data_IF_016501903974
#
_entry.id   IF_016501903974
#
_cell.length_a   1.000
_cell.length_b   1.000
_cell.length_c   1.000
_cell.angle_alpha   90.00
_cell.angle_beta   90.00
_cell.angle_gamma   90.00
#
_symmetry.space_group_name_H-M   'P 1'
#
loop_
_entity.id
_entity.type
_entity.pdbx_description
1 polymer ?
#
# COMPACT_ATOMS: atom_id res chain seq x y z
N UNK A 1 10.07 -54.19 54.63
CA UNK A 1 11.03 -53.66 52.94
C UNK A 1 10.10 -53.82 52.00
N UNK A 2 8.75 -54.28 51.77
CA UNK A 2 8.30 -53.82 50.81
C UNK A 2 7.64 -52.79 49.98
N UNK A 3 7.75 -51.36 50.68
CA UNK A 3 7.27 -50.34 50.21
C UNK A 3 8.04 -49.28 49.46
N UNK A 4 9.70 -49.21 49.90
CA UNK A 4 10.77 -48.56 49.56
C UNK A 4 10.84 -49.18 47.96
N UNK A 5 10.45 -50.45 47.22
CA UNK A 5 10.81 -50.57 46.61
C UNK A 5 9.79 -50.27 44.88
N UNK A 6 8.78 -49.97 45.07
CA UNK A 6 7.06 -49.32 44.83
C UNK A 6 7.45 -48.21 44.55
N UNK A 7 8.00 -47.40 44.95
CA UNK A 7 7.94 -45.64 45.23
C UNK A 7 9.07 -45.44 44.32
N UNK A 8 10.54 -46.68 44.06
CA UNK A 8 11.44 -46.00 42.80
C UNK A 8 11.15 -46.18 41.73
N UNK A 9 10.09 -47.46 41.70
CA UNK A 9 9.76 -48.51 40.14
C UNK A 9 8.78 -46.75 39.49
N UNK A 10 7.78 -46.06 40.71
CA UNK A 10 7.08 -44.96 39.92
C UNK A 10 7.97 -43.76 39.81
N UNK A 11 8.84 -43.65 40.44
CA UNK A 11 9.76 -42.32 40.20
C UNK A 11 10.70 -42.28 38.86
N UNK A 12 11.01 -44.11 38.60
CA UNK A 12 11.89 -44.42 37.71
C UNK A 12 10.69 -44.06 36.20
N UNK A 13 9.70 -45.11 36.06
CA UNK A 13 8.95 -44.75 35.12
C UNK A 13 8.36 -43.67 34.86
N UNK A 14 8.08 -42.66 35.42
CA UNK A 14 7.93 -40.96 35.68
C UNK A 14 9.22 -40.54 34.62
N UNK A 15 10.66 -40.67 35.51
CA UNK A 15 11.39 -40.12 34.78
C UNK A 15 11.86 -40.33 33.19
N UNK A 16 11.74 -41.67 32.73
CA UNK A 16 11.74 -41.86 31.53
C UNK A 16 10.33 -41.51 31.00
N UNK A 17 9.23 -41.52 31.02
CA UNK A 17 8.01 -40.94 30.72
C UNK A 17 8.23 -39.69 30.61
N UNK A 18 8.78 -38.84 31.25
CA UNK A 18 9.59 -37.56 31.33
C UNK A 18 10.39 -37.40 30.23
N UNK A 19 11.70 -38.18 30.10
CA UNK A 19 12.61 -38.04 28.97
C UNK A 19 12.52 -38.54 28.17
N UNK A 20 11.07 -39.33 27.75
CA UNK A 20 10.91 -40.00 26.24
C UNK A 20 10.15 -38.85 25.73
N UNK A 21 9.24 -38.34 26.43
CA UNK A 21 8.29 -37.24 26.76
C UNK A 21 8.82 -35.83 25.73
N UNK A 22 10.21 -35.69 26.95
CA UNK A 22 11.12 -34.25 26.24
C UNK A 22 12.08 -34.71 25.31
N UNK A 23 12.29 -35.96 24.86
CA UNK A 23 13.42 -36.17 23.67
C UNK A 23 11.93 -36.11 22.51
N UNK A 24 11.05 -36.57 22.67
CA UNK A 24 9.47 -36.41 21.76
C UNK A 24 9.43 -35.17 21.37
N UNK A 25 9.29 -34.64 22.73
CA UNK A 25 8.65 -33.05 22.48
C UNK A 25 10.13 -31.76 21.89
N UNK A 26 11.04 -32.09 21.74
CA UNK A 26 12.49 -31.69 21.35
C UNK A 26 13.17 -31.13 20.19
N UNK A 27 12.13 -30.95 19.21
CA UNK A 27 12.48 -30.24 17.95
C UNK A 27 12.06 -28.72 18.45
N UNK A 28 11.61 -28.27 19.66
CA UNK A 28 12.19 -27.07 20.57
C UNK A 28 13.38 -26.99 20.74
N UNK A 29 13.84 -25.98 19.76
CA UNK A 29 14.83 -25.00 19.70
C UNK A 29 16.15 -25.26 20.54
N UNK A 30 17.43 -25.63 19.47
CA UNK A 30 18.89 -25.59 20.29
C UNK A 30 19.51 -25.21 18.67
N UNK A 31 20.02 -23.37 18.57
CA UNK A 31 20.42 -22.78 17.77
C UNK A 31 21.59 -23.23 17.20
N UNK A 32 20.96 -24.25 15.46
CA UNK A 32 21.60 -23.88 14.39
C UNK A 32 20.48 -22.60 13.72
N UNK A 33 20.78 -22.12 13.25
CA UNK A 33 20.33 -21.34 11.90
C UNK A 33 20.48 -22.64 11.04
N UNK A 34 18.99 -23.46 10.79
CA UNK A 34 18.78 -24.21 9.30
C UNK A 34 19.17 -23.62 8.61
N UNK A 35 20.21 -24.19 7.51
CA UNK A 35 20.72 -23.52 6.35
C UNK A 35 19.11 -23.15 5.45
N UNK A 36 18.80 -22.14 5.50
CA UNK A 36 17.47 -21.82 4.60
C UNK A 36 17.80 -22.27 3.14
N UNK A 37 16.65 -23.41 2.57
CA UNK A 37 16.97 -23.79 1.18
C UNK A 37 15.87 -22.74 0.50
N UNK A 38 16.57 -22.52 -0.27
CA UNK A 38 15.34 -22.12 -1.60
C UNK A 38 14.59 -23.21 -2.23
N UNK A 39 13.32 -23.35 -1.63
CA UNK A 39 11.91 -24.07 -2.79
C UNK A 39 11.68 -23.68 -3.64
N UNK A 40 11.61 -24.90 -4.28
CA UNK A 40 11.37 -25.21 -5.90
C UNK A 40 9.94 -25.02 -6.07
N UNK A 41 9.68 -23.50 -7.02
CA UNK A 41 7.99 -23.28 -7.14
C UNK A 41 7.30 -24.42 -8.36
N UNK A 42 6.74 -25.52 -7.74
CA UNK A 42 6.34 -26.96 -8.51
C UNK A 42 4.99 -26.62 -8.46
N UNK A 43 4.10 -25.88 -7.06
CA UNK A 43 2.61 -25.95 -6.98
C UNK A 43 2.64 -27.05 -5.80
N UNK A 44 3.60 -27.82 -5.35
CA UNK A 44 3.72 -28.87 -4.52
C UNK A 44 4.66 -28.36 -2.90
N UNK A 45 3.11 -28.05 -1.94
CA UNK A 45 3.68 -28.01 -0.90
C UNK A 45 4.36 -29.07 0.01
N UNK A 46 5.57 -29.32 0.13
CA UNK A 46 6.73 -30.55 0.30
C UNK A 46 6.89 -30.06 1.64
N UNK A 47 6.80 -31.19 2.64
CA UNK A 47 6.88 -30.57 4.22
C UNK A 47 7.97 -30.26 4.72
N UNK A 48 9.39 -31.16 4.31
CA UNK A 48 10.65 -30.46 4.53
C UNK A 48 11.01 -29.81 3.90
N UNK A 49 10.72 -28.95 2.91
CA UNK A 49 11.39 -28.53 2.07
C UNK A 49 10.76 -26.81 2.53
N UNK A 50 9.47 -27.04 2.78
CA UNK A 50 8.88 -25.11 3.18
C UNK A 50 8.74 -25.34 4.56
N UNK A 51 9.21 -26.48 4.86
CA UNK A 51 9.60 -26.29 6.98
C UNK A 51 11.05 -25.80 6.91
N UNK A 52 12.05 -25.84 6.12
CA UNK A 52 12.95 -25.13 5.94
C UNK A 52 12.99 -23.57 5.82
N UNK A 53 12.97 -23.64 4.56
CA UNK A 53 12.23 -22.80 3.54
C UNK A 53 11.71 -21.49 4.35
N UNK A 54 10.68 -22.05 5.11
CA UNK A 54 9.47 -20.48 5.68
C UNK A 54 10.19 -20.35 7.11
N UNK A 55 9.79 -18.94 7.15
CA UNK A 55 9.84 -18.59 8.66
C UNK A 55 8.62 -18.87 9.47
N UNK A 56 7.62 -18.29 8.78
CA UNK A 56 6.44 -18.44 8.75
C UNK A 56 5.44 -19.55 8.73
N UNK A 57 4.97 -20.04 9.28
CA UNK A 57 3.18 -20.99 8.88
C UNK A 57 2.09 -20.82 9.83
N UNK A 58 1.42 -19.85 9.19
CA UNK A 58 0.18 -19.64 9.82
C UNK A 58 -1.17 -20.21 9.29
N UNK A 59 -1.84 -20.64 10.08
CA UNK A 59 -3.05 -21.46 10.07
C UNK A 59 -4.15 -19.93 10.12
N UNK A 60 -5.14 -20.39 8.76
CA UNK A 60 -6.38 -19.50 8.88
C UNK A 60 -7.75 -20.17 8.69
N UNK A 61 -8.95 -19.93 8.96
CA UNK A 61 -10.28 -21.08 9.30
C UNK A 61 -10.79 -19.57 7.58
N UNK A 62 -11.29 -20.79 7.01
CA UNK A 62 -12.44 -20.14 5.73
C UNK A 62 -13.37 -21.46 5.73
N UNK A 63 -14.64 -20.35 6.09
CA UNK A 63 -16.22 -20.89 6.36
C UNK A 63 -16.94 -20.43 4.94
N UNK A 64 -16.30 -22.05 3.68
CA UNK A 64 -16.48 -22.17 2.84
C UNK A 64 -18.08 -22.47 2.08
N UNK A 65 -18.80 -22.51 0.96
CA UNK A 65 -19.99 -23.23 0.54
C UNK A 65 -19.94 -24.17 0.53
N UNK A 66 -19.89 -25.11 1.30
CA UNK A 66 -20.43 -26.95 1.00
C UNK A 66 -21.00 -27.13 0.32
N UNK A 67 -21.49 -26.46 -1.00
CA UNK A 67 -22.18 -26.86 -2.37
C UNK A 67 -21.30 -27.69 -2.91
N UNK A 68 -22.15 -28.82 -3.47
CA UNK A 68 -21.60 -29.62 -4.39
C UNK A 68 -21.40 -29.05 -5.65
N UNK A 69 -20.11 -29.19 -6.03
CA UNK A 69 -19.59 -28.40 -7.60
C UNK A 69 -20.13 -29.81 -8.51
N UNK A 70 -21.04 -28.89 -9.48
CA UNK A 70 -21.77 -29.77 -10.35
C UNK A 70 -20.65 -30.52 -11.99
N UNK A 71 -19.56 -29.71 -11.71
CA UNK A 71 -18.85 -30.34 -12.45
C UNK A 71 -17.98 -31.87 -12.05
N UNK A 72 -17.55 -31.35 -10.86
CA UNK A 72 -16.39 -32.29 -10.15
C UNK A 72 -17.15 -33.08 -9.46
N UNK A 73 -18.55 -32.91 -8.60
CA UNK A 73 -19.30 -33.91 -8.29
C UNK A 73 -18.80 -34.01 -6.71
N UNK A 74 -17.91 -32.63 -6.10
CA UNK A 74 -17.39 -32.89 -4.69
C UNK A 74 -17.43 -31.66 -4.60
N UNK A 75 -17.43 -31.49 -2.99
CA UNK A 75 -18.02 -29.74 -2.67
C UNK A 75 -16.31 -29.48 -1.75
N UNK A 76 -16.69 -28.03 -1.44
CA UNK A 76 -15.50 -27.42 -0.48
C UNK A 76 -16.19 -27.95 1.01
N UNK A 77 -14.90 -27.72 1.45
CA UNK A 77 -14.96 -28.08 3.53
C UNK A 77 -14.52 -26.66 3.69
N UNK A 78 -14.89 -26.17 5.14
CA UNK A 78 -14.44 -25.49 5.87
C UNK A 78 -13.86 -25.98 6.61
N UNK A 79 -12.89 -25.03 6.83
CA UNK A 79 -11.29 -25.70 7.58
C UNK A 79 -10.21 -24.81 7.67
N UNK A 80 -9.36 -25.38 8.12
CA UNK A 80 -7.71 -24.81 8.56
C UNK A 80 -7.10 -24.87 7.11
N UNK A 81 -7.10 -23.34 6.85
CA UNK A 81 -5.91 -23.34 5.67
C UNK A 81 -4.69 -22.95 5.92
N UNK A 82 -3.30 -22.87 5.79
CA UNK A 82 -2.27 -22.15 5.57
C UNK A 82 -1.23 -21.39 4.91
N UNK A 83 -0.55 -20.47 5.30
CA UNK A 83 0.20 -19.55 4.51
C UNK A 83 1.51 -19.48 5.63
N UNK A 84 2.20 -20.20 4.12
CA UNK A 84 3.93 -20.35 4.79
C UNK A 84 4.56 -19.25 3.91
N UNK A 85 5.40 -18.39 4.86
CA UNK A 85 6.10 -17.06 4.07
C UNK A 85 7.60 -17.81 4.65
N UNK A 86 8.55 -17.39 3.50
CA UNK A 86 10.22 -17.46 3.60
C UNK A 86 11.02 -16.00 2.97
N UNK A 87 11.75 -16.34 2.88
CA UNK A 87 13.11 -15.36 2.31
C UNK A 87 14.65 -16.17 2.12
N UNK A 88 14.88 -15.37 1.02
CA UNK A 88 16.48 -15.90 0.63
C UNK A 88 16.69 -14.08 -0.18
N UNK A 89 18.17 -13.71 -0.26
CA UNK A 89 18.35 -12.29 -0.17
C UNK A 89 17.95 -11.64 -1.77
N UNK A 90 17.25 -12.54 -2.90
CA UNK A 90 16.58 -12.24 -3.67
C UNK A 90 15.43 -12.00 -4.19
N UNK A 91 14.76 -12.97 -3.17
CA UNK A 91 13.42 -12.92 -3.11
C UNK A 91 12.55 -13.37 -1.90
N UNK A 92 11.33 -13.19 -1.91
CA UNK A 92 10.47 -13.53 -1.20
C UNK A 92 9.40 -14.66 -2.06
N UNK A 93 9.30 -15.69 -0.85
CA UNK A 93 8.54 -17.17 -0.99
C UNK A 93 7.25 -17.29 -0.49
N UNK A 94 6.30 -17.34 -0.81
CA UNK A 94 4.84 -17.99 -0.42
C UNK A 94 4.13 -18.94 -0.74
N UNK A 95 3.74 -19.37 0.21
CA UNK A 95 2.94 -21.07 -0.18
C UNK A 95 1.76 -20.94 0.19
N UNK A 96 0.61 -21.32 -0.15
CA UNK A 96 -0.89 -21.31 0.36
C UNK A 96 -0.99 -22.55 -0.50
N UNK A 97 -1.98 -23.28 1.25
CA UNK A 97 -2.30 -24.63 1.64
C UNK A 97 -3.52 -24.13 1.42
N UNK A 98 -4.71 -24.79 0.54
CA UNK A 98 -6.04 -24.15 0.91
C UNK A 98 -7.00 -25.37 1.32
N UNK A 99 -6.47 -26.25 1.91
CA UNK A 99 -7.21 -27.61 2.62
C UNK A 99 -8.60 -27.47 2.48
N UNK A 100 -9.31 -26.26 1.97
CA UNK A 100 -10.79 -26.12 2.14
C UNK A 100 -11.28 -26.51 0.83
N UNK A 101 -10.52 -26.06 -0.12
CA UNK A 101 -10.35 -26.04 -1.79
C UNK A 101 -10.39 -27.49 -1.99
N UNK A 102 -11.11 -28.66 -2.16
CA UNK A 102 -11.37 -29.82 -2.48
C UNK A 102 -12.13 -29.70 -3.80
N UNK A 103 -11.99 -29.24 -4.46
CA UNK A 103 -12.86 -29.26 -5.66
C UNK A 103 -11.61 -28.91 -6.56
N UNK A 104 -11.29 -29.79 -7.81
CA UNK A 104 -10.05 -29.47 -8.66
C UNK A 104 -10.66 -29.04 -10.12
N UNK A 105 -11.63 -27.81 -9.93
CA UNK A 105 -12.55 -27.26 -11.60
C UNK A 105 -11.42 -25.62 -11.06
N UNK A 106 -10.90 -26.03 -11.98
CA UNK A 106 -10.30 -24.45 -12.27
C UNK A 106 -11.54 -23.53 -13.01
N UNK A 107 -12.67 -23.72 -13.20
CA UNK A 107 -12.97 -22.89 -14.37
C UNK A 107 -13.63 -21.82 -13.66
N UNK A 108 -13.84 -20.69 -14.31
CA UNK A 108 -13.96 -19.13 -13.83
C UNK A 108 -12.83 -19.17 -12.64
N UNK A 109 -11.73 -19.74 -12.02
CA UNK A 109 -10.81 -19.08 -10.88
C UNK A 109 -9.65 -18.78 -10.85
N UNK A 110 -9.81 -17.74 -10.12
CA UNK A 110 -8.64 -16.78 -9.77
C UNK A 110 -8.22 -16.83 -8.41
N UNK A 111 -6.60 -16.43 -8.31
CA UNK A 111 -5.97 -16.14 -6.93
C UNK A 111 -5.20 -14.82 -7.26
N UNK A 112 -5.57 -14.17 -6.25
CA UNK A 112 -4.44 -13.09 -5.98
C UNK A 112 -3.25 -12.78 -4.90
N UNK A 113 -2.21 -12.31 -5.36
CA UNK A 113 -1.19 -11.88 -4.24
C UNK A 113 -0.91 -10.27 -4.38
N UNK A 114 -1.20 -9.94 -2.90
CA UNK A 114 -1.05 -8.31 -2.68
C UNK A 114 0.39 -8.04 -1.63
N UNK A 115 1.14 -7.85 -2.27
CA UNK A 115 2.45 -7.47 -1.07
C UNK A 115 2.95 -6.06 -0.90
N UNK A 116 3.10 -5.59 -0.32
CA UNK A 116 4.09 -4.76 0.14
C UNK A 116 5.11 -4.96 1.09
N UNK A 117 6.49 -4.14 1.02
CA UNK A 117 7.28 -3.94 2.17
C UNK A 117 7.39 -2.32 2.88
N UNK A 118 6.25 -2.21 2.51
CA UNK A 118 5.91 -0.56 3.54
C UNK A 118 3.93 -0.24 3.21
N UNK A 119 3.94 -0.11 4.12
CA UNK A 119 2.36 0.93 4.02
C UNK A 119 1.78 2.31 4.01
N UNK A 120 1.82 3.13 3.64
CA UNK A 120 1.22 4.80 3.84
C UNK A 120 -0.32 4.87 4.78
N UNK A 121 -0.30 5.53 5.52
CA UNK A 121 -1.11 5.95 6.34
C UNK A 121 -2.98 6.13 5.38
N UNK A 122 -2.71 6.71 4.26
CA UNK A 122 -3.65 6.38 3.56
C UNK A 122 -4.30 5.68 2.49
N UNK A 123 -4.83 4.87 3.28
CA UNK A 123 -5.59 3.54 3.09
C UNK A 123 -7.38 3.72 2.60
N UNK A 124 -7.91 4.98 2.83
CA UNK A 124 -9.39 5.07 2.58
C UNK A 124 -9.67 5.23 0.96
N UNK A 125 -8.96 5.34 0.22
CA UNK A 125 -9.09 5.49 -1.55
C UNK A 125 -8.35 3.72 -2.31
N UNK A 126 -9.51 3.48 -3.64
CA UNK A 126 -8.77 2.47 -4.26
C UNK A 126 -8.20 3.21 -5.15
N UNK A 127 -7.80 4.56 -5.32
CA UNK A 127 -6.47 5.06 -6.10
C UNK A 127 -5.34 5.26 -5.12
N UNK A 128 -5.58 5.27 -4.25
CA UNK A 128 -4.29 5.73 -2.86
C UNK A 128 -3.65 4.35 -3.42
N UNK A 129 -4.48 2.93 -3.62
CA UNK A 129 -3.86 2.14 -3.80
C UNK A 129 -2.83 1.85 -4.58
N UNK A 130 -3.12 2.16 -5.94
CA UNK A 130 -2.46 2.10 -7.18
C UNK A 130 -0.97 2.95 -7.09
N UNK A 131 -0.96 3.86 -6.15
CA UNK A 131 0.04 4.82 -6.30
C UNK A 131 1.01 4.10 -5.07
N UNK A 132 0.48 3.11 -4.18
CA UNK A 132 1.63 2.71 -3.45
C UNK A 132 2.31 1.71 -4.04
N UNK A 133 2.58 1.19 -5.68
CA UNK A 133 2.85 0.68 -6.12
C UNK A 133 4.58 1.48 -6.21
N UNK A 134 4.67 2.60 -6.43
CA UNK A 134 5.92 3.34 -6.14
C UNK A 134 6.44 3.31 -4.33
N UNK A 135 5.59 3.05 -3.47
CA UNK A 135 5.80 2.78 -2.21
C UNK A 135 6.14 1.18 -1.52
N UNK A 136 6.36 0.51 -2.39
CA UNK A 136 6.39 -1.08 -2.96
C UNK A 136 5.65 -2.16 -2.44
N UNK A 137 3.99 -1.37 -3.00
CA UNK A 137 2.83 -2.22 -3.07
C UNK A 137 2.89 -3.29 -4.81
N UNK A 138 3.27 -4.76 -4.52
CA UNK A 138 2.63 -5.30 -5.75
C UNK A 138 1.78 -6.31 -5.55
N UNK A 139 1.37 -6.59 -6.60
CA UNK A 139 0.17 -7.15 -6.82
C UNK A 139 0.12 -8.01 -8.17
N UNK A 140 -0.36 -9.45 -8.12
CA UNK A 140 -0.51 -10.55 -9.05
C UNK A 140 -2.24 -11.09 -9.27
N UNK A 141 -2.93 -10.71 -10.22
CA UNK A 141 -4.08 -11.48 -10.30
C UNK A 141 -3.53 -12.65 -11.65
N UNK A 142 -3.89 -14.02 -10.85
CA UNK A 142 -3.61 -14.84 -11.74
C UNK A 142 -4.71 -15.92 -11.97
N UNK A 143 -5.00 -16.14 -13.23
CA UNK A 143 -6.04 -16.98 -13.85
C UNK A 143 -5.61 -18.35 -13.59
N UNK A 144 -6.60 -18.98 -12.42
CA UNK A 144 -6.36 -20.17 -12.57
C UNK A 144 -6.69 -21.36 -13.62
N UNK A 145 -7.76 -20.98 -14.33
CA UNK A 145 -8.65 -21.77 -15.67
C UNK A 145 -7.19 -21.47 -16.71
N UNK A 146 -6.77 -20.42 -17.05
CA UNK A 146 -5.59 -20.86 -18.22
C UNK A 146 -4.34 -20.83 -17.55
N UNK A 147 -4.36 -20.81 -16.40
CA UNK A 147 -3.19 -20.83 -16.40
C UNK A 147 -2.02 -19.93 -16.24
N UNK A 148 -2.21 -18.68 -16.38
CA UNK A 148 -1.79 -16.96 -16.94
C UNK A 148 -1.85 -15.76 -16.08
N UNK A 149 -1.13 -14.76 -15.70
CA UNK A 149 -1.77 -13.82 -14.79
C UNK A 149 -2.81 -13.59 -16.42
N UNK A 150 -3.15 -12.48 -15.85
CA UNK A 150 -4.13 -11.79 -15.81
C UNK A 150 -3.73 -10.90 -16.90
N UNK A 151 -3.86 -10.39 -18.32
CA UNK A 151 -3.51 -9.13 -18.79
C UNK A 151 -3.93 -7.85 -18.42
N UNK A 152 -5.37 -7.66 -17.90
CA UNK A 152 -5.68 -6.75 -17.40
C UNK A 152 -7.09 -7.27 -16.94
N UNK A 153 -7.95 -6.58 -15.86
CA UNK A 153 -8.99 -6.30 -15.28
C UNK A 153 -9.33 -5.10 -15.55
N UNK A 154 -10.99 -4.72 -16.08
CA UNK A 154 -11.32 -3.87 -16.66
C UNK A 154 -12.25 -3.51 -15.17
N UNK A 155 -12.32 -2.38 -14.30
CA UNK A 155 -13.77 -1.67 -13.14
C UNK A 155 -14.11 -1.13 -13.87
N UNK A 156 -15.15 -1.08 -13.74
CA UNK A 156 -16.56 -0.09 -13.94
C UNK A 156 -16.79 0.66 -12.52
N UNK A 157 -16.64 1.22 -12.01
CA UNK A 157 -16.76 2.75 -11.36
C UNK A 157 -17.85 3.35 -11.96
N UNK A 158 -18.98 2.77 -11.73
CA UNK A 158 -20.80 3.71 -11.92
C UNK A 158 -21.44 4.22 -11.07
N UNK A 159 -21.49 5.92 -10.77
CA UNK A 159 -22.63 6.43 -10.24
C UNK A 159 -22.30 6.47 -8.63
N UNK A 160 -20.91 6.44 -8.19
CA UNK A 160 -20.17 6.92 -7.11
C UNK A 160 -20.54 8.38 -6.27
N UNK A 161 -21.44 8.51 -5.66
CA UNK A 161 -21.57 9.56 -4.62
C UNK A 161 -19.87 9.60 -3.76
N UNK A 162 -19.40 9.12 -3.90
CA UNK A 162 -18.12 9.13 -3.00
C UNK A 162 -16.68 9.80 -3.63
N UNK A 163 -15.48 10.49 -2.76
CA UNK A 163 -14.74 10.82 -3.55
C UNK A 163 -13.93 9.69 -3.57
N UNK A 164 -13.25 10.03 -4.98
CA UNK A 164 -11.49 9.02 -5.01
C UNK A 164 -10.49 9.55 -4.65
N UNK A 165 -9.49 9.12 -3.35
CA UNK A 165 -8.63 9.91 -3.41
C UNK A 165 -7.48 9.70 -3.72
N UNK A 166 -7.01 10.29 -4.64
CA UNK A 166 -5.34 10.17 -5.63
C UNK A 166 -4.42 10.61 -5.25
N UNK A 167 -3.73 10.07 -4.55
CA UNK A 167 -2.06 11.20 -3.96
C UNK A 167 -1.12 11.27 -4.75
N UNK A 168 -0.83 12.04 -4.85
CA UNK A 168 0.30 12.89 -5.62
C UNK A 168 2.10 11.82 -5.25
N UNK A 169 2.31 11.71 -6.75
CA UNK A 169 3.89 10.54 -6.33
C UNK A 169 4.56 11.27 -7.89
N UNK A 170 5.69 12.21 -7.24
CA UNK A 170 6.56 13.02 -8.20
C UNK A 170 7.40 11.80 -8.76
N UNK A 171 7.51 10.41 -8.89
CA UNK A 171 8.20 9.89 -9.98
C UNK A 171 7.21 9.47 -11.14
N UNK A 172 6.10 9.86 -11.51
CA UNK A 172 5.01 10.00 -12.07
C UNK A 172 4.28 11.37 -12.12
N UNK A 173 4.79 12.15 -11.28
CA UNK A 173 3.73 13.42 -10.98
C UNK A 173 5.07 14.45 -11.48
N UNK A 174 5.21 15.55 -11.86
CA UNK A 174 6.46 16.68 -11.73
C UNK A 174 6.13 17.19 -10.14
N UNK A 175 7.50 17.53 -9.69
CA UNK A 175 7.38 18.32 -8.61
C UNK A 175 8.34 18.99 -8.59
N UNK A 176 8.63 20.34 -8.50
CA UNK A 176 9.76 21.21 -8.43
C UNK A 176 9.67 22.23 -6.88
N UNK A 177 10.82 22.73 -6.67
CA UNK A 177 10.76 23.56 -5.25
C UNK A 177 11.83 24.69 -5.89
N UNK A 178 10.45 26.04 -6.01
CA UNK A 178 11.01 27.00 -6.12
C UNK A 178 11.16 28.03 -4.62
N UNK A 179 12.06 28.94 -4.67
CA UNK A 179 12.58 29.70 -3.63
C UNK A 179 12.53 29.16 -1.69
N UNK A 180 13.05 27.23 -2.19
CA UNK A 180 13.25 26.71 -0.91
C UNK A 180 13.90 25.49 -1.31
N UNK A 181 14.54 24.98 -0.17
CA UNK A 181 15.41 23.73 -0.21
C UNK A 181 14.50 22.32 0.50
N UNK A 182 14.67 21.41 0.26
CA UNK A 182 13.94 20.29 1.03
C UNK A 182 15.31 19.02 0.86
N UNK A 183 15.34 18.15 2.50
CA UNK A 183 16.17 17.15 2.75
C UNK A 183 15.11 15.95 2.60
N UNK A 184 14.00 15.98 2.35
CA UNK A 184 12.92 15.40 2.12
C UNK A 184 13.02 14.65 1.06
N UNK A 185 12.06 13.15 0.91
CA UNK A 185 11.70 12.65 -0.48
C UNK A 185 10.17 12.65 -0.27
N UNK A 186 9.82 12.17 -1.67
CA UNK A 186 8.00 12.74 -1.89
C UNK A 186 7.47 11.36 -1.36
N UNK A 187 8.06 10.74 -0.69
CA UNK A 187 7.48 9.61 -0.33
C UNK A 187 7.51 9.65 1.38
N UNK A 188 8.04 10.96 1.66
CA UNK A 188 7.97 11.53 3.28
C UNK A 188 5.98 12.31 2.85
N UNK A 189 5.53 12.66 2.33
CA UNK A 189 4.23 12.39 1.94
C UNK A 189 3.68 11.30 2.62
N UNK A 190 2.61 11.14 3.35
CA UNK A 190 1.36 9.78 3.55
C UNK A 190 2.54 9.09 4.48
N UNK A 191 3.90 9.18 5.47
CA UNK A 191 4.58 8.48 6.25
C UNK A 191 3.85 8.16 7.79
N UNK A 192 4.20 6.81 7.78
CA UNK A 192 4.07 6.40 9.40
C UNK A 192 4.67 6.61 10.65
N UNK A 193 5.98 7.25 9.89
CA UNK A 193 7.23 7.07 11.27
C UNK A 193 7.11 8.47 11.75
N UNK A 194 5.60 9.26 11.10
CA UNK A 194 6.24 10.95 11.55
C UNK A 194 6.99 11.64 10.50
N UNK A 195 7.42 11.28 10.00
CA UNK A 195 8.01 11.74 8.68
C UNK A 195 7.28 12.80 7.95
N UNK A 196 7.65 14.30 7.63
CA UNK A 196 7.18 14.83 6.98
C UNK A 196 7.74 15.47 5.53
N UNK A 197 6.95 15.61 4.28
CA UNK A 197 7.63 16.56 3.88
C UNK A 197 8.07 17.98 4.29
N UNK A 198 9.49 18.24 3.98
CA UNK A 198 10.24 19.11 4.86
C UNK A 198 10.86 20.00 4.01
N UNK A 199 10.06 21.22 4.01
CA UNK A 199 10.75 22.57 3.32
C UNK A 199 11.10 23.40 3.56
N UNK A 200 12.37 24.10 3.81
CA UNK A 200 13.03 25.39 4.47
C UNK A 200 12.65 26.60 3.68
N UNK A 201 11.81 27.95 3.68
CA UNK A 201 11.86 28.68 2.89
C UNK A 201 13.39 29.77 2.81
N UNK A 202 13.28 30.14 1.71
CA UNK A 202 14.36 30.74 0.87
C UNK A 202 13.97 32.47 1.37
N UNK A 203 14.62 32.90 2.00
CA UNK A 203 14.86 34.78 1.50
C UNK A 203 15.33 35.30 0.24
N UNK A 204 14.00 36.20 -0.01
CA UNK A 204 14.50 36.30 -1.09
C UNK A 204 14.41 37.98 -0.92
N UNK A 205 15.39 38.56 -1.61
CA UNK A 205 15.51 39.93 -1.04
C UNK A 205 14.73 40.33 -2.72
N UNK A 206 13.96 42.05 -2.06
CA UNK A 206 12.81 42.56 -2.85
C UNK A 206 13.59 42.57 -4.58
N UNK A 207 12.24 42.54 -5.69
CA UNK A 207 12.90 42.38 -6.66
C UNK A 207 11.45 42.47 -7.95
N UNK A 208 11.30 42.70 -9.18
CA UNK A 208 10.28 43.26 -9.56
C UNK A 208 8.97 41.92 -9.71
N UNK A 209 7.74 42.40 -8.92
CA UNK A 209 6.97 41.10 -8.80
C UNK A 209 7.00 40.67 -7.01
N UNK A 210 8.04 40.88 -6.35
CA UNK A 210 8.60 40.36 -5.34
C UNK A 210 8.52 41.29 -3.94
N UNK A 211 8.07 41.15 -3.08
CA UNK A 211 8.25 42.01 -1.98
C UNK A 211 9.50 41.22 -0.89
N UNK A 212 10.63 42.03 -0.51
CA UNK A 212 11.57 41.03 0.05
C UNK A 212 10.89 39.96 1.54
N UNK A 213 11.06 39.02 1.23
CA UNK A 213 10.29 38.12 2.16
C UNK A 213 11.13 36.72 2.40
N UNK A 214 10.39 36.25 3.12
CA UNK A 214 10.43 34.40 3.08
C UNK A 214 9.55 33.99 2.14
N UNK A 215 10.02 33.28 1.13
CA UNK A 215 8.81 32.08 1.11
C UNK A 215 9.18 30.85 0.15
N UNK A 216 7.91 29.94 -0.23
CA UNK A 216 8.05 28.49 -0.49
C UNK A 216 7.50 28.40 -1.72
N UNK A 217 7.57 27.50 -2.73
CA UNK A 217 6.93 27.47 -4.04
C UNK A 217 6.99 26.01 -4.13
N UNK A 218 6.26 25.23 -3.75
CA UNK A 218 6.34 24.15 -4.42
C UNK A 218 5.08 23.73 -4.97
N UNK A 219 5.80 23.81 -6.65
CA UNK A 219 5.11 22.96 -8.15
C UNK A 219 5.22 22.04 -8.35
N UNK A 220 3.53 21.60 -8.60
CA UNK A 220 3.22 19.80 -8.92
C UNK A 220 2.71 19.72 -9.63
N UNK A 221 2.88 18.67 -10.40
CA UNK A 221 1.63 18.46 -11.38
C UNK A 221 0.88 17.12 -11.64
N UNK A 222 -0.22 16.62 -11.36
CA UNK A 222 -0.61 15.20 -11.13
C UNK A 222 -1.35 14.68 -13.07
N UNK A 223 -0.78 13.38 -13.16
CA UNK A 223 -0.50 12.79 -14.58
C UNK A 223 -2.17 12.15 -14.63
N UNK A 224 -3.43 12.25 -14.82
CA UNK A 224 -4.10 11.85 -15.05
C UNK A 224 -3.99 11.06 -15.88
N UNK A 225 -3.80 10.72 -17.07
CA UNK A 225 -3.55 9.19 -18.12
C UNK A 225 -2.88 8.37 -17.24
N UNK A 226 -1.65 8.57 -16.57
CA UNK A 226 -1.23 7.61 -15.86
C UNK A 226 -1.72 6.68 -14.42
N UNK A 227 -2.51 7.73 -14.10
CA UNK A 227 -3.17 6.94 -12.72
C UNK A 227 -4.46 6.90 -13.56
N UNK A 228 -4.86 6.95 -14.93
CA UNK A 228 -6.08 6.33 -15.48
C UNK A 228 -5.80 5.64 -16.82
N UNK A 229 -4.93 5.08 -17.06
CA UNK A 229 -4.55 4.67 -18.51
C UNK A 229 -4.94 4.18 -19.94
N UNK A 230 -6.79 4.10 -19.32
CA UNK A 230 -7.08 3.44 -20.23
C UNK A 230 -8.40 4.52 -20.66
N UNK A 231 -8.25 5.65 -19.70
CA UNK A 231 -9.72 6.47 -19.95
C UNK A 231 -9.11 7.86 -20.99
N UNK A 232 -9.43 8.40 -21.47
CA UNK A 232 -9.47 9.45 -22.35
C UNK A 232 -9.11 10.36 -21.48
N UNK A 233 -8.65 11.52 -21.30
CA UNK A 233 -8.52 12.75 -20.52
C UNK A 233 -9.84 13.29 -20.16
N UNK A 234 -10.28 13.39 -22.00
CA UNK A 234 -11.68 14.67 -21.76
C UNK A 234 -12.62 13.56 -21.73
N UNK A 235 -13.05 12.45 -21.76
CA UNK A 235 -13.81 11.60 -21.04
C UNK A 235 -14.22 11.81 -19.27
N UNK A 236 -12.58 11.72 -18.55
CA UNK A 236 -12.70 11.47 -17.66
C UNK A 236 -12.88 12.96 -16.84
N UNK A 237 -12.42 13.97 -18.02
CA UNK A 237 -12.80 15.45 -17.21
C UNK A 237 -14.70 15.63 -17.17
N UNK A 238 -14.98 14.94 -18.50
CA UNK A 238 -16.50 15.07 -18.78
C UNK A 238 -17.20 14.59 -17.43
N UNK A 239 -16.61 13.63 -16.83
CA UNK A 239 -17.07 13.00 -16.28
C UNK A 239 -17.40 13.34 -14.69
N UNK A 240 -16.41 13.65 -14.67
CA UNK A 240 -15.87 14.55 -13.29
C UNK A 240 -16.97 15.60 -12.27
N UNK A 241 -17.76 15.71 -11.25
CA UNK A 241 -18.56 16.53 -11.20
C UNK A 241 -17.99 17.23 -9.28
N UNK A 242 -16.53 16.79 -9.22
CA UNK A 242 -15.96 17.47 -8.32
C UNK A 242 -14.65 17.03 -7.74
N UNK A 243 -13.86 18.26 -7.56
CA UNK A 243 -12.46 18.12 -6.82
C UNK A 243 -11.76 19.08 -6.12
N UNK A 244 -11.52 18.13 -5.28
CA UNK A 244 -10.50 18.80 -4.31
C UNK A 244 -9.51 19.31 -3.71
N UNK A 245 -8.55 19.45 -3.43
CA UNK A 245 -6.94 19.28 -2.66
C UNK A 245 -7.18 19.00 -1.05
N UNK A 246 -6.56 18.15 -0.60
CA UNK A 246 -6.52 17.97 0.65
C UNK A 246 -5.61 17.87 1.13
N UNK A 247 -4.91 18.48 2.27
CA UNK A 247 -3.39 19.40 2.76
C UNK A 247 -3.40 19.36 4.33
N UNK A 248 -2.67 17.90 4.63
CA UNK A 248 -2.64 18.33 5.90
C UNK A 248 -0.72 18.86 5.94
N UNK A 249 -1.00 20.14 7.13
CA UNK A 249 0.25 20.34 7.07
C UNK A 249 0.71 21.45 8.30
N UNK A 250 1.76 21.23 8.64
CA UNK A 250 2.37 22.49 9.87
C UNK A 250 3.17 23.44 9.25
N UNK A 251 3.65 24.73 10.45
CA UNK A 251 5.07 25.35 10.01
C UNK A 251 5.23 25.80 11.00
N UNK A 252 6.69 25.31 11.18
CA UNK A 252 7.38 25.89 12.18
C UNK A 252 8.44 27.18 12.03
N UNK A 253 8.07 28.38 13.20
CA UNK A 253 8.64 29.41 12.44
C UNK A 253 9.62 29.63 13.39
N UNK A 254 10.71 30.31 12.76
CA UNK A 254 12.13 30.99 13.43
C UNK A 254 12.41 32.03 13.37
N UNK A 255 12.57 32.98 14.44
CA UNK A 255 13.30 34.26 14.22
C UNK A 255 14.33 34.37 13.60
N UNK A 256 14.43 34.55 12.11
CA UNK A 256 15.60 34.92 11.73
C UNK A 256 15.98 36.80 11.18
N UNK A 257 17.41 36.95 11.48
CA UNK A 257 17.91 36.37 11.95
C UNK A 257 18.11 36.24 13.28
N UNK A 258 18.41 35.41 14.38
CA UNK A 258 18.44 34.71 15.62
C UNK A 258 18.54 35.36 16.48
N UNK A 259 17.87 36.46 16.45
CA UNK A 259 18.06 37.80 17.53
C UNK A 259 16.76 38.61 17.66
N UNK A 260 15.74 38.27 16.23
CA UNK A 260 14.49 39.45 16.52
C UNK A 260 13.48 38.60 17.84
N UNK A 261 13.14 39.92 18.41
CA UNK A 261 12.36 39.49 19.76
C UNK A 261 10.88 38.99 19.39
N UNK A 262 10.46 39.05 18.41
CA UNK A 262 8.95 38.53 17.92
C UNK A 262 9.19 37.38 16.36
N UNK A 263 8.71 36.36 16.98
CA UNK A 263 8.21 35.61 15.80
C UNK A 263 6.82 35.74 15.43
N UNK A 264 6.88 35.49 14.14
CA UNK A 264 5.37 35.94 13.37
C UNK A 264 4.44 34.19 14.09
N UNK A 265 3.39 34.70 14.57
CA UNK A 265 2.29 33.51 15.11
C UNK A 265 1.32 33.14 14.18
N UNK A 266 1.61 33.83 12.63
CA UNK A 266 0.40 33.07 11.75
C UNK A 266 1.50 32.87 10.55
N UNK A 267 1.34 32.05 9.57
CA UNK A 267 1.48 31.82 8.57
C UNK A 267 0.51 31.75 6.90
N UNK A 268 1.17 32.44 5.98
CA UNK A 268 0.08 32.37 4.78
C UNK A 268 0.31 31.14 3.85
N UNK A 269 -0.78 30.81 3.32
CA UNK A 269 -0.69 29.87 2.18
C UNK A 269 -1.25 30.52 1.06
N UNK A 270 -0.89 30.12 -0.15
CA UNK A 270 -2.06 30.18 -1.20
C UNK A 270 -2.21 28.59 -1.74
N UNK A 271 -2.90 28.30 -2.48
CA UNK A 271 -3.22 27.24 -3.48
C UNK A 271 -3.15 27.32 -5.08
N UNK A 272 -2.75 27.43 -5.63
CA UNK A 272 -2.92 28.02 -7.13
C UNK A 272 -2.78 27.03 -8.42
N UNK A 273 -4.01 26.93 -8.95
CA UNK A 273 -4.21 26.51 -10.32
C UNK A 273 -3.61 26.95 -11.62
N UNK A 274 -2.68 26.54 -12.49
CA UNK A 274 -2.00 26.81 -13.69
C UNK A 274 -2.12 25.95 -14.54
N UNK A 275 -1.86 26.30 -15.89
CA UNK A 275 -1.96 25.48 -16.97
C UNK A 275 0.14 25.14 -17.25
N UNK A 276 0.35 24.42 -17.77
CA UNK A 276 1.80 23.98 -18.24
C UNK A 276 2.55 23.81 -16.55
N UNK A 277 3.86 23.61 -17.36
CA UNK A 277 4.90 24.05 -15.95
C UNK A 277 5.24 25.72 -15.73
N UNK A 278 5.26 26.56 -14.85
CA UNK A 278 5.28 28.07 -15.12
C UNK A 278 6.58 28.39 -15.17
N UNK A 279 6.99 28.69 -16.22
CA UNK A 279 8.78 28.72 -16.16
C UNK A 279 9.58 29.40 -15.27
N UNK A 280 8.72 30.72 -14.39
CA UNK A 280 8.89 31.58 -13.22
C UNK A 280 7.30 31.55 -12.42
N UNK A 281 7.30 31.44 -11.28
CA UNK A 281 6.20 32.72 -10.72
C UNK A 281 6.75 34.23 -10.76
N UNK A 282 6.08 34.54 -12.26
CA UNK A 282 6.31 36.11 -12.47
C UNK A 282 4.77 36.88 -12.36
N UNK A 283 4.59 37.66 -12.22
CA UNK A 283 3.42 38.34 -12.09
C UNK A 283 2.93 37.86 -13.29
N UNK A 284 3.08 37.77 -14.96
CA UNK A 284 2.33 37.12 -16.07
C UNK A 284 2.12 35.67 -15.75
N UNK A 285 2.45 34.66 -14.77
CA UNK A 285 1.78 33.87 -14.58
C UNK A 285 0.08 33.66 -14.28
N UNK A 286 -0.43 33.53 -15.59
CA UNK A 286 -1.65 34.06 -15.86
C UNK A 286 -2.62 32.48 -14.46
N UNK A 287 -2.72 32.86 -13.31
CA UNK A 287 -3.33 31.26 -12.66
C UNK A 287 -5.01 31.45 -12.99
N UNK A 288 -5.53 30.64 -13.04
CA UNK A 288 -6.75 30.12 -13.69
C UNK A 288 -7.66 30.55 -13.11
N UNK A 289 -7.46 30.67 -11.35
CA UNK A 289 -8.62 30.72 -10.61
C UNK A 289 -7.77 31.68 -9.03
N UNK A 290 -8.42 32.35 -8.88
CA UNK A 290 -8.49 33.05 -7.54
C UNK A 290 -7.60 32.35 -6.39
N UNK A 291 -6.65 33.14 -6.20
CA UNK A 291 -5.48 32.41 -4.67
C UNK A 291 -6.40 32.06 -3.40
N UNK A 292 -6.39 30.77 -3.47
CA UNK A 292 -7.31 30.10 -2.13
C UNK A 292 -6.01 30.16 -0.83
N UNK A 293 -6.00 31.83 -0.23
CA UNK A 293 -5.46 32.08 1.09
C UNK A 293 -5.85 31.34 1.82
N UNK A 294 -5.11 30.68 2.89
CA UNK A 294 -5.30 30.14 4.37
C UNK A 294 -4.21 31.21 5.36
N UNK A 295 -4.74 30.82 6.20
CA UNK A 295 -4.60 31.60 7.51
C UNK A 295 -4.19 30.41 8.45
N UNK A 296 -2.58 30.28 8.80
CA UNK A 296 -2.89 29.24 10.33
C UNK A 296 -1.87 29.25 11.65
N UNK A 297 -1.51 29.17 12.56
CA UNK A 297 -1.38 29.47 13.74
C UNK A 297 0.20 28.23 13.68
N UNK A 298 1.14 28.72 13.66
CA UNK A 298 2.55 28.26 13.93
C UNK A 298 2.24 27.24 14.89
N UNK A 299 3.33 26.43 14.89
CA UNK A 299 3.17 24.98 15.34
C UNK A 299 2.15 24.30 15.41
N UNK A 300 0.96 24.49 14.93
CA UNK A 300 -0.23 23.41 14.75
C UNK A 300 -0.51 22.51 13.36
N UNK A 301 -0.59 21.65 13.95
CA UNK A 301 -0.83 20.90 12.59
C UNK A 301 -2.29 21.11 12.13
N UNK A 302 -2.63 21.54 10.88
CA UNK A 302 -4.16 21.69 10.29
C UNK A 302 -4.63 20.88 9.33
N UNK A 303 -5.71 20.09 8.75
CA UNK A 303 -6.21 19.87 7.63
C UNK A 303 -6.60 21.18 6.88
N UNK A 304 -6.53 20.94 5.70
CA UNK A 304 -6.99 21.75 4.81
C UNK A 304 -7.66 21.28 3.69
N UNK A 305 -8.37 22.05 3.02
CA UNK A 305 -8.94 21.17 1.68
C UNK A 305 -9.45 22.78 0.83
N UNK A 306 -9.11 22.55 -0.16
CA UNK A 306 -9.45 23.27 -1.52
C UNK A 306 -9.85 22.72 -2.52
N UNK A 307 -11.09 23.37 -2.73
CA UNK A 307 -12.45 23.19 -3.41
C UNK A 307 -12.32 23.81 -4.83
N UNK A 308 -11.83 23.02 -6.06
CA UNK A 308 -11.84 23.57 -7.64
C UNK A 308 -12.76 23.36 -8.30
N UNK A 309 -13.25 24.52 -9.40
CA UNK A 309 -14.10 24.68 -9.98
C UNK A 309 -14.01 23.33 -11.31
N UNK A 310 -14.30 22.42 -10.82
CA UNK A 310 -13.83 20.98 -11.88
C UNK A 310 -14.90 21.61 -13.51
N UNK A 311 -15.44 22.36 -13.45
CA UNK A 311 -15.88 23.05 -15.02
C UNK A 311 -14.99 23.60 -15.74
N UNK A 312 -13.70 24.51 -14.80
CA UNK A 312 -13.19 25.59 -15.62
C UNK A 312 -11.67 25.07 -15.50
N UNK A 313 -11.10 23.78 -14.86
CA UNK A 313 -10.08 23.26 -14.24
C UNK A 313 -9.27 22.83 -15.76
N UNK A 314 -8.01 23.50 -16.01
CA UNK A 314 -7.39 23.39 -16.94
C UNK A 314 -6.22 21.75 -16.65
N UNK A 315 -6.57 21.10 -18.23
CA UNK A 315 -5.50 19.64 -18.32
C UNK A 315 -4.57 20.28 -19.22
N UNK A 316 -3.37 20.44 -19.15
CA UNK A 316 -2.79 20.57 -20.42
C UNK A 316 -1.71 19.38 -20.61
N UNK A 317 -1.59 19.07 -21.60
CA UNK A 317 -0.94 17.22 -21.86
C UNK A 317 -1.77 16.38 -20.93
N UNK A 318 -2.81 15.75 -20.70
CA UNK A 318 -3.35 15.44 -19.76
C UNK A 318 -2.77 15.71 -17.64
N UNK A 319 -2.01 16.44 -17.53
CA UNK A 319 -1.88 16.79 -16.19
C UNK A 319 -2.60 17.78 -15.75
N UNK A 320 -2.68 18.06 -14.48
CA UNK A 320 -3.32 19.02 -13.65
C UNK A 320 -1.93 19.91 -12.99
N UNK A 321 -1.93 21.05 -12.86
CA UNK A 321 -0.59 21.58 -12.37
C UNK A 321 -1.39 23.10 -11.06
N UNK A 322 -0.80 22.90 -10.44
CA UNK A 322 -0.60 23.44 -8.91
C UNK A 322 0.47 24.20 -8.26
N UNK A 323 0.60 25.14 -7.87
CA UNK A 323 1.51 25.64 -6.86
C UNK A 323 1.34 25.81 -5.51
N UNK A 324 1.74 25.39 -4.44
CA UNK A 324 1.92 25.27 -2.95
C UNK A 324 2.50 26.78 -2.93
N UNK A 325 2.03 27.93 -2.24
CA UNK A 325 2.68 29.36 -2.41
C UNK A 325 2.40 29.79 -0.54
N UNK A 326 4.20 29.57 -0.07
CA UNK A 326 3.91 29.38 0.90
C UNK A 326 4.31 31.27 0.75
N UNK A 327 4.46 32.20 2.23
CA UNK A 327 4.70 33.53 2.11
C UNK A 327 4.64 34.36 3.59
N UNK A 328 6.10 34.35 3.62
CA UNK A 328 5.55 35.48 4.68
C UNK A 328 6.86 37.28 4.29
N UNK A 329 5.85 38.11 4.30
CA UNK A 329 6.25 39.27 3.94
C UNK A 329 7.66 40.43 4.87
N UNK A 330 8.48 40.41 4.54
CA UNK A 330 9.45 41.80 5.34
C UNK A 330 8.62 42.64 5.92
N UNK A 331 7.43 42.96 5.56
CA UNK A 331 6.79 44.38 5.89
C UNK A 331 5.56 44.15 6.23
N UNK A 332 5.05 42.99 6.91
CA UNK A 332 3.96 42.60 7.50
C UNK A 332 4.23 42.68 9.24
N UNK A 333 5.13 43.41 9.61
CA UNK A 333 5.88 43.98 10.53
C UNK A 333 6.80 42.58 11.48
N UNK A 334 6.88 41.60 11.32
CA UNK A 334 8.00 40.08 11.76
C UNK A 334 8.30 39.64 10.71
N UNK A 335 9.15 39.82 9.41
CA UNK A 335 9.72 38.64 8.71
C UNK A 335 10.23 37.76 9.69
N UNK A 336 9.90 36.08 9.52
CA UNK A 336 10.03 35.10 10.03
C UNK A 336 10.48 33.76 8.86
N UNK A 337 11.47 33.32 9.46
CA UNK A 337 11.89 32.50 8.62
C UNK A 337 11.31 31.32 9.12
N UNK A 338 10.95 30.17 8.10
CA UNK A 338 10.42 29.52 8.72
C UNK A 338 10.46 28.06 7.43
N UNK A 339 10.06 26.89 8.20
CA UNK A 339 10.07 25.84 7.41
C UNK A 339 8.82 24.80 7.91
N UNK A 340 8.19 24.67 6.66
CA UNK A 340 6.98 24.34 6.33
C UNK A 340 7.01 22.64 6.45
N UNK A 341 6.20 21.50 7.31
CA UNK A 341 6.42 20.21 7.29
C UNK A 341 4.61 19.94 6.70
N UNK A 342 4.87 18.98 5.47
CA UNK A 342 3.66 18.61 5.04
C UNK A 342 3.68 17.07 5.45
N UNK A 343 2.27 17.11 5.78
CA UNK A 343 2.40 15.21 5.91
C UNK A 343 1.67 14.63 5.01
N UNK A 344 0.14 15.30 4.06
CA UNK A 344 -0.37 14.77 3.81
C UNK A 344 -1.10 15.71 2.52
N UNK A 345 -1.06 15.44 0.87
CA UNK A 345 -1.00 16.09 -0.04
C UNK A 345 -2.15 14.81 -1.42
N UNK A 346 -3.44 15.38 -1.07
CA UNK A 346 -4.16 14.02 -1.85
C UNK A 346 -5.07 15.08 -2.26
N UNK A 347 -5.46 14.31 -4.25
CA UNK A 347 -6.37 14.90 -5.00
C UNK A 347 -7.69 14.02 -4.52
N UNK A 348 -9.02 14.93 -4.09
CA UNK A 348 -10.26 13.96 -4.48
C UNK A 348 -11.15 14.45 -4.85
N UNK A 349 -11.16 13.31 -6.06
CA UNK A 349 -12.34 13.45 -7.11
C UNK A 349 -13.23 12.81 -6.67
N UNK A 350 -14.29 13.43 -7.48
CA UNK A 350 -15.76 12.84 -7.84
C UNK A 350 -16.05 13.05 -9.07
N UNK A 351 -16.62 11.75 -9.34
CA UNK A 351 -16.78 11.32 -11.12
C UNK A 351 -17.88 10.69 -11.26
N UNK A 352 -18.70 10.43 -12.34
CA UNK A 352 -20.09 9.64 -12.69
C UNK A 352 -19.47 8.70 -13.61
N UNK A 353 -18.64 8.17 -14.15
CA UNK A 353 -17.71 7.11 -14.22
C UNK A 353 -16.53 7.12 -14.24
N UNK A 354 -15.93 6.11 -13.70
CA UNK A 354 -14.40 5.53 -13.70
C UNK A 354 -14.35 4.27 -14.17
N UNK A 355 -13.30 4.47 -15.77
CA UNK A 355 -12.84 3.02 -15.90
C UNK A 355 -11.52 2.79 -14.85
N UNK A 356 -11.10 1.44 -14.32
CA UNK A 356 -9.67 1.61 -13.68
C UNK A 356 -9.51 0.23 -14.74
N UNK A 357 -8.33 -0.08 -14.70
CA UNK A 357 -7.46 -1.48 -15.44
C UNK A 357 -6.50 -1.28 -14.51
N UNK A 358 -6.98 -2.47 -13.57
CA UNK A 358 -5.82 -3.41 -12.88
C UNK A 358 -5.20 -4.35 -13.74
N UNK A 359 -3.43 -3.88 -13.96
CA UNK A 359 -2.70 -4.73 -14.35
C UNK A 359 -2.15 -5.13 -13.27
N UNK A 360 -1.20 -6.56 -13.69
CA UNK A 360 -0.01 -6.63 -12.38
C UNK A 360 0.92 -5.78 -12.70
N UNK A 361 1.71 -5.37 -11.47
CA UNK A 361 2.17 -4.33 -11.24
C UNK A 361 3.84 -5.22 -11.20
N UNK A 362 3.71 -6.14 -10.87
CA UNK A 362 5.34 -7.33 -11.31
C UNK A 362 5.40 -7.63 -11.92
N UNK A 363 6.70 -7.48 -12.82
CA UNK A 363 7.49 -7.06 -13.55
C UNK A 363 7.27 -8.44 -14.52
N UNK A 364 7.25 -8.98 -15.74
CA UNK A 364 6.94 -10.47 -15.62
C UNK A 364 8.45 -10.88 -16.27
N UNK A 365 8.79 -12.12 -15.73
CA UNK A 365 9.86 -12.46 -15.11
C UNK A 365 10.88 -12.42 -14.06
N UNK A 366 10.19 -11.44 -12.82
CA UNK A 366 10.58 -10.99 -11.32
C UNK A 366 9.28 -11.92 -10.48
N UNK A 367 8.45 -12.99 -10.99
CA UNK A 367 8.22 -13.71 -10.45
C UNK A 367 8.00 -15.23 -11.32
N UNK A 368 7.58 -15.98 -10.27
CA UNK A 368 7.13 -18.13 -10.31
C UNK A 368 6.09 -17.92 -9.51
N UNK A 369 4.90 -18.61 -10.45
CA UNK A 369 3.67 -18.94 -9.57
C UNK A 369 3.38 -20.32 -10.43
N UNK A 370 3.25 -21.48 -9.44
CA UNK A 370 2.71 -22.48 -9.78
C UNK A 370 1.68 -23.12 -8.99
N UNK A 371 0.70 -24.03 -9.28
CA UNK A 371 -0.12 -24.40 -8.50
C UNK A 371 -0.60 -26.18 -8.54
N UNK A 372 -0.87 -26.54 -7.90
CA UNK A 372 -1.41 -28.04 -7.87
C UNK A 372 -2.86 -28.47 -7.29
N UNK A 373 -2.69 -29.58 -7.77
CA UNK A 373 -3.79 -30.59 -6.17
C UNK A 373 -3.40 -31.64 -6.46
N UNK A 374 -3.33 -31.93 -4.60
CA UNK A 374 -2.75 -32.93 -4.14
C UNK A 374 -2.79 -33.19 -2.38
N UNK A 375 -2.16 -34.09 -1.69
CA UNK A 375 -2.02 -33.78 -0.62
C UNK A 375 -1.01 -32.99 0.07
N UNK A 376 -0.98 -32.82 1.16
CA UNK A 376 0.05 -32.05 1.64
C UNK A 376 0.36 -32.76 3.25
N UNK A 377 1.73 -32.30 4.17
CA UNK A 377 1.20 -32.40 5.31
C UNK A 377 0.69 -31.59 6.44
N UNK A 378 -0.05 -30.66 5.93
CA UNK A 378 -1.20 -30.08 6.57
C UNK A 378 -2.26 -30.83 6.65
N UNK A 379 -2.44 -31.24 4.79
CA UNK A 379 -3.92 -31.75 4.75
C UNK A 379 -3.67 -32.58 4.16
N UNK A 380 -4.17 -34.08 4.24
CA UNK A 380 -3.79 -35.69 3.70
C UNK A 380 -4.33 -35.95 2.62
N UNK A 381 -5.94 -35.05 2.39
CA UNK A 381 -7.06 -35.56 1.69
C UNK A 381 -6.47 -34.62 0.18
N UNK A 382 -7.14 -34.69 -0.88
CA UNK A 382 -6.63 -33.82 -2.20
C UNK A 382 -7.30 -32.36 -1.99
N UNK A 383 -6.30 -30.79 -2.18
CA UNK A 383 -6.48 -30.01 -2.09
C UNK A 383 -5.88 -29.19 -2.86
N UNK A 384 -6.41 -28.10 -3.36
CA UNK A 384 -5.45 -26.90 -3.95
C UNK A 384 -4.24 -26.23 -3.39
N UNK A 385 -3.50 -26.63 -4.14
CA UNK A 385 -1.82 -25.95 -3.18
C UNK A 385 -1.51 -24.42 -4.37
N UNK A 386 -0.38 -23.73 -4.15
CA UNK A 386 -0.52 -22.44 -4.65
C UNK A 386 0.97 -22.60 -4.10
N UNK A 387 2.23 -21.88 -5.18
CA UNK A 387 3.72 -21.78 -4.67
C UNK A 387 4.11 -20.20 -5.49
N UNK A 388 4.31 -19.19 -4.60
CA UNK A 388 4.66 -18.10 -5.61
C UNK A 388 5.91 -17.77 -5.05
N UNK A 389 6.83 -17.23 -5.82
CA UNK A 389 8.18 -16.56 -5.86
C UNK A 389 7.88 -14.92 -6.49
N UNK A 390 8.78 -14.33 -5.39
CA UNK A 390 8.31 -12.74 -6.09
C UNK A 390 10.33 -11.90 -5.82
N UNK A 391 10.48 -10.84 -6.40
CA UNK A 391 11.94 -10.95 -6.78
C UNK A 391 11.59 -9.49 -5.81
N UNK A 392 12.55 -9.53 -5.14
CA UNK A 392 13.00 -8.30 -4.02
C UNK A 392 13.17 -7.37 -4.09
N UNK A 393 13.81 -6.89 -5.90
CA UNK A 393 13.76 -6.25 -6.35
C UNK A 393 12.76 -5.26 -6.76
N UNK A 394 12.03 -5.95 -7.03
CA UNK A 394 10.37 -5.27 -7.50
C UNK A 394 9.88 -4.05 -6.05
N UNK A 395 10.36 -4.25 -4.94
CA UNK A 395 10.54 -3.39 -3.51
C UNK A 395 11.07 -2.68 -3.89
N UNK A 396 11.35 -1.43 -2.99
CA UNK A 396 12.45 -0.31 -2.81
C UNK A 396 13.21 -0.61 -1.28
N UNK A 397 14.09 -0.23 -1.12
CA UNK A 397 15.09 -0.97 -0.12
C UNK A 397 14.79 -0.05 1.02
N UNK A 398 14.83 -0.76 2.26
CA UNK A 398 14.11 0.24 3.38
C UNK A 398 15.32 -0.84 4.31
N UNK A 399 15.06 0.26 5.47
CA UNK A 399 15.84 0.08 6.93
C UNK A 399 15.58 -1.16 7.57
N UNK A 400 13.95 -0.75 7.38
CA UNK A 400 12.94 -1.87 7.79
C UNK A 400 12.72 -2.80 7.43
N UNK A 401 12.64 -4.20 7.41
CA UNK A 401 12.40 -5.40 6.92
C UNK A 401 10.87 -5.62 7.31
N UNK A 402 9.82 -5.15 6.59
CA UNK A 402 8.28 -5.66 6.77
C UNK A 402 8.21 -6.55 5.80
N UNK A 403 7.20 -7.60 5.78
CA UNK A 403 6.65 -8.50 4.68
C UNK A 403 5.28 -8.07 4.96
N UNK A 404 4.19 -7.57 4.50
CA UNK A 404 2.65 -7.17 4.46
C UNK A 404 1.77 -8.18 3.22
N UNK A 405 1.18 -8.46 3.52
CA UNK A 405 0.60 -9.89 2.35
C UNK A 405 -1.25 -9.43 2.88
N UNK A 406 -2.04 -9.76 1.43
CA UNK A 406 -2.24 -9.94 1.16
C UNK A 406 -3.71 -11.15 0.25
N UNK A 407 -4.01 -12.15 0.65
CA UNK A 407 -4.09 -12.72 -0.34
C UNK A 407 -5.61 -13.04 -0.47
N UNK A 408 -5.85 -13.39 -1.96
CA UNK A 408 -7.38 -13.25 -2.11
C UNK A 408 -7.69 -14.25 -3.47
N UNK A 409 -8.93 -14.99 -3.37
CA UNK A 409 -8.99 -15.99 -4.32
C UNK A 409 -10.57 -15.73 -4.91
N UNK A 410 -11.42 -16.44 -6.00
CA UNK A 410 -12.46 -16.48 -6.41
C UNK A 410 -13.07 -17.71 -7.33
N UNK A 411 -13.95 -18.80 -7.60
CA UNK A 411 -14.07 -19.71 -7.67
C UNK A 411 -15.21 -20.98 -6.86
N UNK A 412 -14.82 -21.67 -7.39
CA UNK A 412 -15.63 -22.52 -6.52
C UNK A 412 -15.49 -22.62 -4.93
N UNK A 413 -14.06 -22.50 -4.34
CA UNK A 413 -14.16 -21.75 -3.37
C UNK A 413 -14.34 -20.14 -2.69
N UNK A 414 -15.88 -20.19 -2.02
CA UNK A 414 -16.60 -19.29 -2.47
C UNK A 414 -16.91 -19.10 -0.89
N UNK A 415 -17.33 -17.66 0.18
CA UNK A 415 -17.75 -17.53 1.16
C UNK A 415 -19.34 -17.54 1.27
N UNK A 416 -20.26 -17.81 1.96
CA UNK A 416 -21.50 -17.42 1.76
C UNK A 416 -22.53 -16.30 1.69
N UNK A 417 -22.92 -16.29 0.16
CA UNK A 417 -23.13 -15.18 -0.31
C UNK A 417 -22.12 -14.17 -0.87
N UNK A 418 -20.77 -14.53 -0.97
CA UNK A 418 -20.13 -14.13 -2.15
C UNK A 418 -19.73 -15.33 -3.18
N UNK A 419 -18.67 -14.86 -4.03
CA UNK A 419 -17.62 -15.61 -4.67
C UNK A 419 -16.39 -15.84 -4.59
N UNK A 420 -16.46 -15.18 -3.43
CA UNK A 420 -14.82 -14.70 -3.18
C UNK A 420 -14.13 -14.80 -2.10
N UNK A 421 -13.40 -15.06 -1.59
CA UNK A 421 -12.62 -14.99 0.01
C UNK A 421 -11.08 -14.10 -0.10
N UNK A 422 -10.67 -13.64 1.24
CA UNK A 422 -9.61 -13.15 1.22
C UNK A 422 -9.05 -13.47 2.84
N UNK A 423 -7.63 -13.05 2.53
CA UNK A 423 -7.03 -13.52 4.21
C UNK A 423 -5.63 -12.07 4.07
N UNK A 424 -5.16 -12.13 5.26
CA UNK A 424 -6.39 -11.82 6.92
C UNK A 424 -7.43 -11.65 7.31
N UNK A 425 -8.20 -11.51 6.59
CA UNK A 425 -9.70 -10.49 6.56
C UNK A 425 -10.09 -9.69 6.07
N UNK A 426 -11.14 -9.25 5.90
CA UNK A 426 -11.93 -7.58 5.84
C UNK A 426 -12.89 -7.94 4.42
N UNK A 427 -13.68 -7.11 4.46
CA UNK A 427 -14.40 -7.18 3.20
C UNK A 427 -14.20 -5.86 2.52
N UNK A 428 -13.96 -6.40 1.11
CA UNK A 428 -14.39 -6.02 -0.19
C UNK A 428 -12.64 -5.26 -0.70
N UNK A 429 -11.58 -6.19 -1.08
CA UNK A 429 -10.60 -6.50 -2.29
C UNK A 429 -11.69 -7.40 -3.27
N UNK A 430 -13.09 -6.58 -3.36
CA UNK A 430 -13.17 -6.51 -4.82
C UNK A 430 -12.55 -5.01 -5.37
N UNK A 431 -11.61 -5.04 -6.29
CA UNK A 431 -11.56 -4.08 -6.98
C UNK A 431 -12.48 -2.95 -7.75
N UNK A 432 -13.39 -4.40 -8.13
CA UNK A 432 -14.91 -4.02 -8.27
C UNK A 432 -15.73 -3.19 -8.16
N UNK A 433 -16.52 -3.35 -6.47
CA UNK A 433 -17.40 -2.74 -5.88
C UNK A 433 -17.53 -2.15 -4.08
N UNK A 434 -16.47 -2.22 -3.66
CA UNK A 434 -16.19 -1.83 -2.27
C UNK A 434 -16.80 -0.69 -1.94
N UNK A 435 -17.67 -0.15 -0.70
CA UNK A 435 -17.24 1.14 -0.35
C UNK A 435 -16.20 1.34 0.03
N UNK A 436 -15.32 2.77 0.03
CA UNK A 436 -14.21 2.90 0.55
C UNK A 436 -13.81 3.06 2.42
N UNK A 437 -14.98 2.99 3.22
CA UNK A 437 -14.76 2.41 4.71
C UNK A 437 -14.49 1.55 5.36
N UNK A 438 -14.44 0.47 4.96
CA UNK A 438 -13.90 -0.74 5.42
C UNK A 438 -11.94 -0.89 5.10
N UNK A 439 -11.39 -1.16 5.93
CA UNK A 439 -9.82 -1.15 5.96
C UNK A 439 -9.50 -2.39 5.53
N UNK A 440 -8.16 -2.41 4.26
CA UNK A 440 -8.00 -3.99 4.43
C UNK A 440 -6.80 -4.31 5.30
N UNK A 441 -7.14 -5.05 6.34
CA UNK A 441 -6.01 -6.06 7.24
C UNK A 441 -5.43 -6.53 6.07
N UNK A 442 -4.01 -6.08 6.60
CA UNK A 442 -2.94 -6.71 6.39
C UNK A 442 -2.16 -8.08 7.70
N UNK A 443 -1.91 -8.65 6.66
CA UNK A 443 -1.10 -9.76 7.35
C UNK A 443 0.63 -9.05 7.50
N UNK A 444 0.85 -8.63 8.90
CA UNK A 444 2.07 -7.87 9.04
C UNK A 444 3.28 -8.83 9.29
N UNK A 445 4.49 -9.38 8.35
CA UNK A 445 5.68 -10.03 9.00
C UNK A 445 6.83 -9.48 9.33
N UNK A 446 7.98 -9.21 10.25
CA UNK A 446 9.27 -8.87 10.47
C UNK A 446 9.61 -9.96 9.75
N UNK A 447 10.61 -9.39 8.67
CA UNK A 447 11.48 -10.28 7.81
C UNK A 447 12.86 -9.80 8.71
N UNK A 448 13.12 -8.86 9.69
CA UNK A 448 14.64 -8.81 9.89
C UNK A 448 15.09 -10.00 11.23
N UNK A 449 14.64 -11.00 11.09
CA UNK A 449 15.55 -11.98 11.68
C UNK A 449 16.28 -13.14 11.06
N UNK A 450 16.89 -12.50 9.83
CA UNK A 450 17.45 -13.38 8.98
C UNK A 450 18.70 -13.20 8.75
#
# INVERSE_FOLDING_TARGET
MKKGLAFSLIILVGVVAFVVGFSWGKDFWLFRKPTTITPTIDGVINEKEWRRASHYNIPFYLDVNNTVDPVVSKKNVDGWNYISVGEDSNYYYIALDLCSDRTNNPDGEWISFFLANRFPEIYYSALAFESMVDHGYEYIFYNVSSDKPFDYELNTGFFTTNYYDIPIIPEVDQMDLIFGESSSTYLDFWSEDNTFFEITAQNISARPGWPAGYFVDLEFAVNISSKFPDVNASDFMSAMTDLKLDLTMSANLTSYPSNQLQCAEKFYFAVLEHGGTPPNISDSTSYFNDPNTLEFHANTSQDLTVDFDHTTINTTNEMFYFTLHGYNELNATYPTAYKLNIDKLTFRIRTMRLYTIFRNTISNGNYDLAYSFGPSANCPEPHRMFEFRISKSEFPTFPEDYLYIIVAGYGTMSLANTNYWSYPGGIYFNPILGPPNDLPLFLKLDMSHT
#
